data_IF_613463131870
#
_entry.id   IF_613463131870
#
_cell.length_a   1.000
_cell.length_b   1.000
_cell.length_c   1.000
_cell.angle_alpha   90.00
_cell.angle_beta   90.00
_cell.angle_gamma   90.00
#
_symmetry.space_group_name_H-M   'P 1'
#
loop_
_entity.id
_entity.type
_entity.pdbx_description
1 polymer ?
#
# COMPACT_ATOMS: atom_id res chain seq x y z
N UNK A 1 4.36 50.02 0.33
CA UNK A 1 4.68 48.80 1.48
C UNK A 1 4.06 49.88 2.85
N UNK A 2 2.95 49.29 3.54
CA UNK A 2 2.03 50.66 4.36
C UNK A 2 3.51 50.39 5.84
N UNK A 3 3.45 51.49 6.50
CA UNK A 3 4.16 51.31 7.73
C UNK A 3 4.33 49.97 8.85
N UNK A 4 3.03 49.06 8.63
CA UNK A 4 2.55 48.51 9.35
C UNK A 4 3.03 47.06 8.92
N UNK A 5 3.49 46.99 7.55
CA UNK A 5 4.42 45.99 6.83
C UNK A 5 6.01 46.20 6.90
N UNK A 6 6.01 47.18 7.42
CA UNK A 6 7.66 46.88 7.45
C UNK A 6 8.33 46.63 8.77
N UNK A 7 6.89 47.21 9.91
CA UNK A 7 7.00 46.78 11.04
C UNK A 7 7.06 45.11 11.09
N UNK A 8 6.14 44.56 10.86
CA UNK A 8 5.70 43.13 10.71
C UNK A 8 7.22 42.40 10.25
N UNK A 9 8.10 42.91 9.28
CA UNK A 9 8.94 42.19 8.21
C UNK A 9 10.71 42.65 9.75
N UNK A 10 10.46 43.67 10.75
CA UNK A 10 11.78 43.81 11.88
C UNK A 10 11.46 42.88 12.54
N UNK A 11 9.74 42.60 12.99
CA UNK A 11 9.73 41.62 14.05
C UNK A 11 9.48 40.42 13.55
N UNK A 12 9.64 39.94 12.37
CA UNK A 12 9.75 38.45 12.64
C UNK A 12 11.41 38.20 12.52
N UNK A 13 12.49 39.20 11.71
CA UNK A 13 13.54 38.86 12.64
C UNK A 13 13.85 39.11 13.98
N UNK A 14 13.54 39.78 14.58
CA UNK A 14 13.65 39.81 16.47
C UNK A 14 13.18 38.68 17.59
N UNK A 15 12.37 37.92 16.58
CA UNK A 15 11.63 37.29 17.43
C UNK A 15 12.24 35.66 16.98
N UNK A 16 13.52 35.41 16.62
CA UNK A 16 13.46 34.46 15.33
C UNK A 16 13.35 32.29 16.00
N UNK A 17 13.96 33.00 17.26
CA UNK A 17 13.88 31.25 17.97
C UNK A 17 12.64 30.84 17.84
N UNK A 18 11.85 31.82 18.68
CA UNK A 18 10.19 31.25 19.16
C UNK A 18 9.60 31.01 17.63
N UNK A 19 9.20 32.04 16.62
CA UNK A 19 8.85 31.89 15.11
C UNK A 19 9.89 30.72 14.13
N UNK A 20 10.62 30.43 14.58
CA UNK A 20 11.04 29.33 13.83
C UNK A 20 11.04 27.42 14.62
N UNK A 21 10.35 27.55 15.79
CA UNK A 21 10.10 26.86 16.58
C UNK A 21 8.72 26.53 15.99
N UNK A 22 7.67 27.90 15.90
CA UNK A 22 6.22 27.77 15.58
C UNK A 22 5.90 26.71 14.02
N UNK A 23 7.36 27.89 13.10
CA UNK A 23 7.26 27.25 11.67
C UNK A 23 8.34 25.47 11.57
N UNK A 24 8.57 25.11 12.48
CA UNK A 24 9.34 23.82 12.97
C UNK A 24 8.13 22.81 12.87
N UNK A 25 7.11 23.39 14.23
CA UNK A 25 6.06 22.18 14.86
C UNK A 25 5.44 22.03 13.49
N UNK A 26 5.29 23.37 12.77
CA UNK A 26 3.83 23.11 11.86
C UNK A 26 4.29 22.70 10.45
N UNK A 27 5.65 22.71 10.48
CA UNK A 27 6.52 22.08 9.15
C UNK A 27 6.47 20.75 9.02
N UNK A 28 6.61 20.18 10.46
CA UNK A 28 6.78 18.65 11.06
C UNK A 28 5.23 17.93 10.84
N UNK A 29 4.31 18.27 11.56
CA UNK A 29 2.71 18.27 10.80
C UNK A 29 2.38 18.35 9.83
N UNK A 30 2.51 19.31 9.08
CA UNK A 30 2.26 19.21 7.30
C UNK A 30 3.16 18.17 6.94
N UNK A 31 4.41 18.10 7.08
CA UNK A 31 5.27 17.28 6.70
C UNK A 31 4.85 15.71 6.52
N UNK A 32 4.35 15.02 8.01
CA UNK A 32 3.61 13.94 8.51
C UNK A 32 2.45 13.86 7.57
N UNK A 33 1.46 14.71 6.94
CA UNK A 33 0.31 14.60 6.71
C UNK A 33 0.86 14.23 5.24
N UNK A 34 1.07 15.35 4.61
CA UNK A 34 1.97 15.02 2.84
C UNK A 34 2.40 13.45 3.11
N UNK A 35 3.53 13.09 3.97
CA UNK A 35 4.12 11.94 3.49
C UNK A 35 3.08 10.54 3.52
N UNK A 36 2.53 10.76 4.67
CA UNK A 36 1.16 9.51 5.07
C UNK A 36 -0.35 9.31 3.93
N UNK A 37 -0.37 10.85 3.42
CA UNK A 37 -1.61 10.81 3.03
C UNK A 37 -0.83 10.48 1.34
N UNK A 38 -0.22 10.70 0.73
CA UNK A 38 0.85 10.29 -0.08
C UNK A 38 1.04 8.80 -0.68
N UNK A 39 1.90 8.76 0.91
CA UNK A 39 1.81 7.08 0.85
C UNK A 39 0.78 6.15 0.33
N UNK A 40 -0.07 6.35 1.44
CA UNK A 40 -1.54 6.02 1.79
C UNK A 40 -2.18 5.93 -0.07
N UNK A 41 -1.96 7.17 -0.62
CA UNK A 41 -2.95 6.86 -2.21
C UNK A 41 -2.00 5.82 -2.78
N UNK A 42 -0.47 6.19 -2.86
CA UNK A 42 0.16 5.26 -3.88
C UNK A 42 0.12 4.05 -3.99
N UNK A 43 -0.06 3.92 -2.42
CA UNK A 43 -0.35 2.36 -1.80
C UNK A 43 -1.56 1.63 -2.62
N UNK A 44 -2.53 2.38 -2.12
CA UNK A 44 -4.26 2.06 -2.36
C UNK A 44 -4.05 1.76 -3.78
N UNK A 45 -3.97 2.87 -4.39
CA UNK A 45 -4.03 2.58 -5.82
C UNK A 45 -2.72 1.90 -6.80
N UNK A 46 -1.63 1.63 -6.39
CA UNK A 46 -1.24 0.32 -7.05
C UNK A 46 -1.76 -0.96 -6.74
N UNK A 47 -2.18 -1.03 -5.78
CA UNK A 47 -2.71 -2.18 -4.91
C UNK A 47 -4.36 -2.00 -5.97
N UNK A 48 -4.77 -1.44 -6.20
CA UNK A 48 -6.07 -1.46 -6.45
C UNK A 48 -6.14 -1.45 -8.59
N UNK A 49 -5.25 -0.95 -8.62
CA UNK A 49 -4.91 -0.99 -10.43
C UNK A 49 -3.89 -2.65 -10.45
N UNK A 50 -3.09 -2.69 -9.82
CA UNK A 50 -2.54 -4.01 -10.00
C UNK A 50 -3.21 -5.62 -9.85
N UNK A 51 -4.49 -5.50 -8.81
CA UNK A 51 -5.46 -5.99 -8.10
C UNK A 51 -6.58 -6.61 -9.76
N UNK A 52 -6.64 -5.38 -10.50
CA UNK A 52 -7.92 -5.17 -11.47
C UNK A 52 -6.62 -5.75 -12.65
N UNK A 53 -5.48 -5.31 -12.72
CA UNK A 53 -4.58 -6.14 -14.20
C UNK A 53 -4.61 -7.36 -13.75
N UNK A 54 -4.22 -7.79 -13.30
CA UNK A 54 -4.33 -9.41 -12.69
C UNK A 54 -5.79 -10.10 -12.31
N UNK A 55 -6.41 -9.30 -12.78
CA UNK A 55 -7.90 -9.74 -12.37
C UNK A 55 -7.95 -10.73 -11.11
N UNK A 56 -7.45 -10.30 -9.85
CA UNK A 56 -7.49 -10.57 -8.87
C UNK A 56 -8.55 -11.78 -8.61
N UNK A 57 -9.04 -12.92 -7.63
CA UNK A 57 -10.01 -13.50 -7.62
C UNK A 57 -10.62 -12.54 -6.02
N UNK A 58 -11.65 -13.16 -5.72
CA UNK A 58 -12.48 -12.65 -4.98
C UNK A 58 -12.08 -13.58 -3.33
N UNK A 59 -11.94 -15.05 -4.28
CA UNK A 59 -12.03 -16.25 -3.04
C UNK A 59 -11.59 -17.06 -3.66
N UNK A 60 -11.19 -18.26 -2.92
CA UNK A 60 -10.08 -19.66 -2.94
C UNK A 60 -10.53 -20.56 -2.12
N UNK A 61 -11.04 -21.86 -2.78
CA UNK A 61 -11.44 -22.80 -1.98
C UNK A 61 -10.23 -23.92 -2.25
N UNK A 62 -9.84 -24.14 -1.54
CA UNK A 62 -9.27 -25.39 -1.43
C UNK A 62 -9.60 -27.11 -0.98
N UNK A 63 -9.51 -28.07 -2.07
CA UNK A 63 -9.96 -29.02 -1.95
C UNK A 63 -9.03 -30.27 -1.97
N UNK A 64 -9.74 -31.76 -1.85
CA UNK A 64 -8.51 -32.69 -1.46
C UNK A 64 -8.23 -33.03 -3.00
N UNK A 65 -9.50 -33.14 -3.78
CA UNK A 65 -9.54 -33.51 -5.88
C UNK A 65 -10.96 -33.22 -6.53
N UNK A 66 -10.63 -32.57 -7.22
CA UNK A 66 -12.10 -31.99 -7.91
C UNK A 66 -12.16 -31.98 -9.09
N UNK A 67 -12.79 -32.75 -10.12
CA UNK A 67 -13.24 -33.12 -11.40
C UNK A 67 -12.85 -31.33 -12.11
N UNK A 68 -12.72 -31.61 -13.34
CA UNK A 68 -12.30 -29.88 -14.07
C UNK A 68 -13.97 -29.71 -14.69
N UNK A 69 -14.60 -30.90 -14.54
CA UNK A 69 -16.38 -30.72 -15.47
C UNK A 69 -17.23 -30.47 -14.94
N UNK A 70 -16.51 -30.23 -13.29
CA UNK A 70 -17.58 -29.78 -12.03
C UNK A 70 -18.01 -28.09 -11.99
N UNK A 71 -16.35 -27.24 -12.81
CA UNK A 71 -16.60 -26.08 -13.06
C UNK A 71 -17.88 -25.42 -13.68
N UNK A 72 -18.42 -25.90 -14.12
CA UNK A 72 -19.92 -25.50 -14.47
C UNK A 72 -20.67 -25.20 -13.56
N UNK A 73 -21.12 -26.32 -12.69
CA UNK A 73 -21.70 -26.02 -11.54
C UNK A 73 -21.62 -25.35 -10.31
N UNK A 74 -20.20 -24.68 -10.42
CA UNK A 74 -19.86 -23.68 -9.80
C UNK A 74 -20.18 -22.36 -10.61
N UNK A 75 -20.10 -22.05 -11.72
CA UNK A 75 -20.61 -21.32 -12.36
C UNK A 75 -21.98 -20.74 -12.51
N UNK A 76 -22.56 -22.05 -12.09
CA UNK A 76 -24.10 -21.73 -12.20
C UNK A 76 -25.04 -21.04 -11.09
N UNK A 77 -24.25 -21.08 -9.83
CA UNK A 77 -24.30 -20.49 -8.42
C UNK A 77 -24.16 -19.04 -8.41
N UNK A 78 -25.78 -18.07 -8.37
CA UNK A 78 -26.06 -16.98 -8.20
C UNK A 78 -25.14 -16.15 -7.87
N UNK A 79 -24.43 -15.37 -8.05
CA UNK A 79 -23.29 -14.58 -7.71
C UNK A 79 -21.90 -14.97 -8.05
N UNK A 80 -21.96 -15.97 -8.53
CA UNK A 80 -20.92 -16.19 -9.19
C UNK A 80 -20.36 -15.70 -10.55
N UNK A 81 -19.22 -14.84 -10.37
CA UNK A 81 -19.01 -14.64 -11.87
C UNK A 81 -18.06 -15.41 -12.32
N UNK A 82 -17.37 -16.11 -11.94
CA UNK A 82 -16.16 -16.49 -12.69
C UNK A 82 -15.85 -17.41 -11.88
N UNK A 83 -15.33 -18.92 -12.52
CA UNK A 83 -14.63 -20.24 -11.75
C UNK A 83 -13.29 -20.03 -12.21
N UNK A 84 -12.13 -20.74 -11.81
CA UNK A 84 -10.78 -21.12 -12.75
C UNK A 84 -10.33 -22.23 -11.30
N UNK A 85 -10.12 -23.44 -11.62
CA UNK A 85 -9.40 -24.78 -11.22
C UNK A 85 -7.71 -24.73 -11.63
N UNK A 86 -6.72 -24.77 -10.46
CA UNK A 86 -5.69 -24.83 -10.63
C UNK A 86 -5.21 -25.64 -9.73
N UNK A 87 -4.03 -26.33 -9.85
CA UNK A 87 -3.19 -27.41 -8.92
C UNK A 87 -2.60 -26.16 -8.09
N UNK A 88 -2.65 -26.68 -6.56
CA UNK A 88 -1.57 -25.81 -5.98
C UNK A 88 -1.09 -26.87 -5.03
N UNK A 89 0.66 -27.39 -5.10
CA UNK A 89 0.96 -27.93 -4.37
C UNK A 89 2.12 -27.14 -3.85
N UNK A 90 2.58 -28.03 -2.44
CA UNK A 90 3.87 -27.03 -1.31
C UNK A 90 5.24 -27.48 -2.25
N UNK A 91 6.17 -27.17 -1.77
CA UNK A 91 7.46 -27.56 -2.64
C UNK A 91 8.32 -27.25 -2.27
N UNK A 92 9.26 -27.73 -2.35
CA UNK A 92 10.60 -27.92 -1.58
C UNK A 92 11.72 -27.57 -2.62
N UNK A 93 12.86 -26.74 -2.77
CA UNK A 93 13.56 -26.21 -3.63
C UNK A 93 14.96 -26.51 -3.64
N UNK A 94 15.57 -27.06 -3.83
CA UNK A 94 16.66 -27.71 -3.51
C UNK A 94 18.09 -26.46 -4.62
N UNK A 95 18.56 -25.65 -3.41
CA UNK A 95 19.33 -24.69 -5.00
C UNK A 95 20.86 -25.33 -4.22
N UNK A 96 22.00 -24.80 -5.07
CA UNK A 96 23.49 -25.51 -5.04
C UNK A 96 24.27 -24.07 -4.34
N UNK A 97 23.15 -23.02 -4.11
CA UNK A 97 23.89 -21.91 -2.89
C UNK A 97 23.14 -21.94 -1.68
N UNK A 98 22.28 -22.77 -1.70
CA UNK A 98 21.52 -23.40 -0.41
C UNK A 98 22.04 -24.17 0.48
N UNK A 99 22.41 -24.15 1.70
CA UNK A 99 22.96 -24.98 2.57
C UNK A 99 21.30 -25.91 3.51
N UNK A 100 20.30 -25.29 3.23
CA UNK A 100 19.10 -26.20 3.57
C UNK A 100 18.04 -26.17 2.26
N UNK A 101 17.53 -27.03 2.01
CA UNK A 101 16.27 -27.00 1.19
C UNK A 101 15.04 -25.83 1.42
N UNK A 102 14.35 -25.05 0.44
CA UNK A 102 14.02 -23.90 0.83
C UNK A 102 12.53 -24.34 0.59
N UNK A 103 11.15 -23.30 1.11
CA UNK A 103 10.37 -23.96 0.65
C UNK A 103 9.54 -22.84 -0.26
N UNK A 104 8.43 -23.76 -0.79
CA UNK A 104 7.95 -23.08 -2.03
C UNK A 104 6.59 -23.03 -2.11
N UNK A 105 5.95 -22.81 -3.56
CA UNK A 105 4.35 -23.43 -3.41
C UNK A 105 4.53 -23.24 -4.98
N UNK A 106 4.14 -24.10 -5.95
CA UNK A 106 4.01 -24.55 -6.94
C UNK A 106 2.41 -24.39 -7.03
N UNK A 107 1.93 -23.43 -8.56
CA UNK A 107 0.50 -23.38 -8.83
C UNK A 107 0.69 -23.85 -10.54
N UNK A 108 -0.23 -24.26 -10.70
CA UNK A 108 -0.43 -24.64 -12.52
C UNK A 108 -1.35 -23.29 -12.83
N UNK A 109 -0.65 -23.01 -14.20
CA UNK A 109 -0.83 -22.02 -15.45
C UNK A 109 -1.81 -22.90 -16.72
N UNK A 110 -2.19 -22.35 -17.11
CA UNK A 110 -2.25 -22.81 -18.90
C UNK A 110 -1.65 -22.81 -19.76
N UNK A 111 -1.09 -24.14 -20.49
CA UNK A 111 -0.02 -24.40 -21.24
C UNK A 111 0.05 -23.58 -22.01
N UNK A 112 -1.00 -22.81 -22.64
CA UNK A 112 -0.98 -21.16 -23.43
C UNK A 112 -1.43 -20.35 -22.79
N UNK A 113 -1.09 -19.21 -22.85
CA UNK A 113 -1.63 -18.39 -22.39
C UNK A 113 -2.41 -17.61 -22.96
N UNK A 114 -3.67 -17.64 -21.74
CA UNK A 114 -4.91 -16.95 -22.42
C UNK A 114 -5.98 -16.49 -20.75
N UNK A 115 -6.14 -15.44 -21.02
CA UNK A 115 -7.10 -14.97 -20.18
C UNK A 115 -7.49 -15.74 -18.85
N UNK A 116 -7.40 -15.21 -17.70
CA UNK A 116 -7.60 -15.60 -16.69
C UNK A 116 -8.02 -15.25 -15.38
N UNK A 117 -8.02 -15.77 -13.90
CA UNK A 117 -8.09 -14.97 -12.76
C UNK A 117 -6.60 -15.38 -12.13
N UNK A 118 -6.36 -14.08 -11.54
CA UNK A 118 -4.41 -14.61 -10.77
C UNK A 118 -3.74 -14.31 -11.75
N UNK A 119 -3.80 -13.29 -12.98
CA UNK A 119 -2.96 -13.02 -14.05
C UNK A 119 -1.41 -12.90 -13.82
N UNK A 120 -1.04 -13.53 -14.10
CA UNK A 120 1.03 -13.25 -13.62
C UNK A 120 1.31 -12.61 -14.30
N UNK A 121 2.45 -11.38 -14.24
CA UNK A 121 3.45 -10.65 -15.26
C UNK A 121 4.03 -10.85 -15.30
N UNK A 122 4.92 -11.52 -16.53
CA UNK A 122 6.26 -11.85 -16.93
C UNK A 122 7.01 -10.66 -16.94
N UNK A 123 8.33 -10.58 -16.35
CA UNK A 123 9.12 -9.79 -15.98
C UNK A 123 10.35 -9.66 -17.04
N UNK A 124 11.11 -11.23 -17.14
CA UNK A 124 12.51 -11.69 -17.77
C UNK A 124 11.89 -12.79 -18.54
N UNK A 125 12.23 -13.38 -19.67
CA UNK A 125 12.06 -14.38 -20.21
C UNK A 125 10.20 -14.75 -20.74
N UNK A 126 10.10 -15.38 -21.55
CA UNK A 126 9.07 -16.19 -21.93
C UNK A 126 7.96 -16.73 -21.12
N UNK A 127 6.76 -16.49 -21.60
CA UNK A 127 5.31 -17.47 -20.79
C UNK A 127 6.05 -18.74 -21.60
N UNK A 128 5.50 -20.05 -21.08
CA UNK A 128 5.70 -21.29 -21.67
C UNK A 128 5.52 -21.52 -22.73
N UNK A 129 6.28 -21.72 -23.22
CA UNK A 129 6.79 -22.78 -25.05
C UNK A 129 6.26 -24.03 -25.44
N UNK A 130 5.95 -24.57 -26.35
CA UNK A 130 5.64 -25.93 -26.88
C UNK A 130 6.44 -27.34 -26.70
N UNK A 131 8.01 -26.79 -26.33
CA UNK A 131 8.92 -27.63 -26.70
C UNK A 131 9.57 -28.34 -25.46
N UNK A 132 9.01 -27.76 -24.04
CA UNK A 132 9.38 -28.57 -23.37
C UNK A 132 7.86 -28.63 -22.17
N UNK A 133 8.29 -30.07 -21.82
CA UNK A 133 7.00 -30.31 -20.37
C UNK A 133 7.42 -29.45 -18.90
N UNK A 134 8.55 -29.75 -18.90
CA UNK A 134 9.16 -29.09 -17.18
C UNK A 134 9.18 -27.83 -17.75
N UNK A 135 8.76 -27.07 -17.89
CA UNK A 135 9.34 -25.40 -17.68
C UNK A 135 8.42 -24.99 -16.63
N UNK A 136 9.47 -23.74 -16.39
CA UNK A 136 8.85 -23.07 -15.04
C UNK A 136 8.93 -21.81 -15.02
N UNK A 137 7.96 -20.61 -14.04
CA UNK A 137 8.23 -19.35 -14.46
C UNK A 137 8.32 -19.13 -12.91
N UNK A 138 8.91 -18.43 -12.48
CA UNK A 138 9.89 -18.28 -10.76
C UNK A 138 9.11 -16.64 -10.50
N UNK A 139 8.39 -16.84 -9.28
CA UNK A 139 8.89 -14.97 -8.70
C UNK A 139 9.95 -14.62 -8.53
N UNK A 140 9.83 -13.35 -9.61
CA UNK A 140 10.95 -12.45 -9.62
C UNK A 140 11.95 -11.86 -8.51
N UNK A 141 11.43 -12.11 -7.82
CA UNK A 141 12.00 -11.46 -6.24
C UNK A 141 13.01 -12.88 -5.48
N UNK A 142 12.47 -13.94 -5.53
CA UNK A 142 12.96 -15.04 -5.33
C UNK A 142 14.50 -15.59 -6.16
N UNK A 143 13.93 -15.53 -7.70
CA UNK A 143 14.65 -15.48 -8.88
C UNK A 143 15.58 -14.56 -8.96
N UNK A 144 15.97 -13.17 -8.33
CA UNK A 144 16.86 -12.39 -8.11
C UNK A 144 17.36 -12.82 -6.90
N UNK A 145 16.86 -12.65 -6.15
CA UNK A 145 18.07 -12.84 -4.27
C UNK A 145 18.49 -14.25 -4.97
N UNK A 146 18.40 -15.30 -5.45
CA UNK A 146 19.11 -16.50 -5.73
C UNK A 146 19.90 -16.28 -6.78
N UNK A 147 19.81 -15.13 -7.83
CA UNK A 147 20.65 -15.09 -9.04
C UNK A 147 20.31 -16.07 -9.68
N UNK A 148 19.11 -16.56 -10.22
CA UNK A 148 18.63 -17.51 -11.58
C UNK A 148 18.72 -16.99 -12.55
N UNK A 149 19.10 -17.80 -13.53
CA UNK A 149 19.27 -17.38 -14.65
C UNK A 149 18.22 -17.97 -15.73
N UNK A 150 17.67 -17.76 -16.80
CA UNK A 150 16.55 -17.80 -18.06
C UNK A 150 17.75 -18.75 -18.38
N UNK A 151 16.96 -20.30 -18.56
CA UNK A 151 17.46 -21.37 -18.83
C UNK A 151 18.18 -21.84 -18.02
N UNK A 152 18.17 -21.96 -16.82
CA UNK A 152 19.02 -22.57 -15.78
C UNK A 152 17.98 -24.14 -15.43
N UNK A 153 18.30 -25.14 -14.97
CA UNK A 153 17.94 -25.90 -14.49
C UNK A 153 17.39 -25.72 -12.97
N UNK A 154 16.24 -26.14 -12.42
CA UNK A 154 16.22 -26.08 -10.67
C UNK A 154 15.58 -27.20 -10.43
N UNK A 155 16.14 -27.87 -9.51
CA UNK A 155 15.70 -29.07 -8.71
C UNK A 155 14.75 -28.62 -7.59
N UNK A 156 13.51 -29.64 -7.94
CA UNK A 156 12.39 -29.41 -6.64
C UNK A 156 11.97 -30.59 -6.22
N UNK A 157 11.22 -30.66 -5.17
CA UNK A 157 10.71 -32.08 -4.55
C UNK A 157 9.13 -31.34 -4.47
N UNK A 158 7.97 -32.01 -5.36
CA UNK A 158 6.94 -31.72 -5.89
C UNK A 158 6.43 -32.94 -5.55
N UNK A 159 5.19 -33.04 -4.66
CA UNK A 159 4.25 -34.48 -4.55
C UNK A 159 5.35 -35.71 -3.84
N UNK A 160 6.36 -35.17 -2.87
CA UNK A 160 7.66 -36.34 -2.69
C UNK A 160 8.12 -36.99 -3.83
N UNK A 161 7.84 -36.45 -5.39
CA UNK A 161 8.95 -36.86 -5.95
C UNK A 161 9.64 -35.49 -6.85
N UNK A 162 11.41 -35.95 -6.98
CA UNK A 162 12.19 -34.87 -7.58
C UNK A 162 11.55 -35.15 -8.70
N UNK A 163 11.81 -33.81 -9.08
CA UNK A 163 11.88 -32.90 -10.83
C UNK A 163 12.94 -31.74 -11.08
N UNK A 164 13.10 -32.02 -11.78
CA UNK A 164 14.23 -30.66 -12.56
C UNK A 164 13.12 -29.92 -13.55
N UNK A 165 13.55 -28.62 -13.19
CA UNK A 165 12.52 -27.62 -13.76
C UNK A 165 13.25 -26.34 -14.70
N UNK A 166 12.83 -26.14 -16.16
CA UNK A 166 13.57 -25.22 -16.73
C UNK A 166 13.07 -23.85 -16.91
N UNK A 167 14.10 -22.78 -16.04
CA UNK A 167 13.27 -21.53 -15.65
C UNK A 167 13.42 -20.94 -16.56
N UNK A 168 12.20 -20.41 -17.30
CA UNK A 168 11.96 -20.07 -18.96
C UNK A 168 11.50 -18.51 -18.41
N UNK A 169 10.99 -17.86 -17.42
CA UNK A 169 10.64 -17.01 -16.84
C UNK A 169 10.66 -16.15 -15.68
N UNK A 170 10.50 -15.15 -15.54
CA UNK A 170 10.42 -14.60 -14.32
C UNK A 170 8.80 -13.97 -13.83
N UNK A 171 8.47 -13.76 -13.16
CA UNK A 171 6.91 -13.16 -13.11
C UNK A 171 6.55 -12.59 -11.82
N UNK A 172 5.63 -10.94 -11.33
CA UNK A 172 5.10 -10.67 -10.81
C UNK A 172 3.58 -11.63 -10.77
N UNK A 173 2.88 -11.62 -9.76
CA UNK A 173 1.66 -12.31 -9.68
C UNK A 173 1.09 -11.46 -8.09
N UNK A 174 -0.19 -10.62 -8.94
CA UNK A 174 -1.37 -10.10 -8.07
C UNK A 174 -1.79 -10.43 -6.53
N UNK A 175 -1.61 -12.39 -6.61
CA UNK A 175 -1.61 -12.81 -5.33
C UNK A 175 -0.81 -13.16 -4.57
N UNK A 176 0.48 -12.60 -4.88
CA UNK A 176 1.51 -12.27 -3.75
C UNK A 176 2.21 -11.48 -4.03
N UNK A 177 1.92 -10.23 -3.74
CA UNK A 177 2.25 -9.11 -3.67
C UNK A 177 3.09 -8.64 -2.06
N UNK A 178 2.43 -9.69 -1.14
CA UNK A 178 3.51 -9.82 0.32
C UNK A 178 3.54 -11.38 0.11
N UNK A 179 4.40 -12.29 -0.43
CA UNK A 179 4.68 -13.70 -0.26
C UNK A 179 5.58 -13.96 1.42
N UNK A 180 4.77 -14.41 1.54
CA UNK A 180 4.71 -15.27 2.89
C UNK A 180 4.96 -16.97 2.89
N UNK A 181 6.04 -17.34 3.22
CA UNK A 181 6.52 -18.83 3.75
C UNK A 181 5.49 -19.60 4.55
N UNK A 182 5.47 -20.78 5.11
CA UNK A 182 4.99 -20.99 6.15
C UNK A 182 5.00 -20.95 7.24
N UNK A 183 4.17 -20.38 7.73
CA UNK A 183 4.52 -19.50 9.71
C UNK A 183 5.33 -18.09 9.48
N UNK A 184 5.46 -18.02 8.59
CA UNK A 184 6.45 -16.67 8.79
C UNK A 184 5.34 -15.46 8.54
N UNK A 185 6.07 -14.35 9.38
CA UNK A 185 5.35 -13.23 9.62
C UNK A 185 5.81 -12.05 8.31
N UNK A 186 7.27 -12.13 8.30
CA UNK A 186 7.76 -10.89 7.28
C UNK A 186 7.90 -12.09 5.72
N UNK A 187 7.87 -11.08 4.99
CA UNK A 187 8.38 -11.76 3.58
C UNK A 187 9.70 -12.03 3.56
N UNK A 188 9.80 -13.61 3.64
CA UNK A 188 11.44 -14.33 3.06
C UNK A 188 11.55 -14.30 1.91
N UNK A 189 12.35 -12.84 1.23
CA UNK A 189 12.60 -13.79 -0.49
C UNK A 189 13.58 -14.34 -0.57
N UNK A 190 14.03 -14.72 0.38
CA UNK A 190 15.17 -15.97 0.08
C UNK A 190 14.45 -17.18 0.49
N UNK A 191 14.08 -17.25 1.55
CA UNK A 191 13.38 -18.72 1.93
C UNK A 191 11.88 -19.29 1.46
N UNK A 192 11.39 -18.36 0.67
CA UNK A 192 9.97 -18.80 0.04
C UNK A 192 9.71 -18.23 -1.50
N UNK A 193 9.78 -19.21 -2.51
CA UNK A 193 9.53 -19.16 -3.49
C UNK A 193 7.94 -19.41 -3.92
N UNK A 194 7.53 -18.80 -5.35
CA UNK A 194 6.10 -19.37 -5.86
C UNK A 194 6.73 -19.62 -7.45
N UNK A 195 6.37 -20.65 -7.67
CA UNK A 195 6.64 -21.88 -8.82
C UNK A 195 5.42 -21.63 -9.67
N UNK A 196 5.64 -20.78 -11.08
CA UNK A 196 4.32 -21.70 -11.90
C UNK A 196 4.98 -22.53 -12.88
N UNK A 197 3.76 -23.55 -12.99
CA UNK A 197 3.89 -24.80 -13.48
C UNK A 197 3.34 -25.36 -14.70
N UNK A 198 3.49 -25.55 -16.03
CA UNK A 198 2.11 -26.19 -16.74
C UNK A 198 1.31 -26.80 -16.57
N UNK A 199 -0.18 -26.38 -16.39
CA UNK A 199 -1.05 -27.13 -16.23
C UNK A 199 -0.89 -28.55 -16.52
N UNK A 200 -0.21 -28.99 -17.74
CA UNK A 200 -0.43 -30.59 -17.98
C UNK A 200 0.64 -31.38 -17.21
N UNK A 201 1.38 -31.02 -17.08
CA UNK A 201 2.62 -31.14 -16.49
C UNK A 201 2.48 -31.11 -14.97
N UNK A 202 1.62 -29.91 -14.12
CA UNK A 202 1.46 -30.54 -12.71
C UNK A 202 0.45 -31.29 -12.14
N UNK A 203 -0.29 -31.38 -13.38
CA UNK A 203 -1.21 -32.62 -13.61
C UNK A 203 -0.90 -34.23 -13.80
N UNK A 204 0.45 -34.36 -14.16
CA UNK A 204 1.13 -35.31 -14.24
C UNK A 204 1.70 -35.95 -13.27
N UNK A 205 2.18 -34.33 -12.14
CA UNK A 205 3.40 -35.21 -11.04
C UNK A 205 2.91 -34.80 -10.05
N UNK A 206 1.40 -34.79 -9.84
CA UNK A 206 0.33 -34.31 -8.53
C UNK A 206 -0.81 -35.63 -8.98
N UNK A 207 -0.58 -36.47 -9.72
CA UNK A 207 -1.80 -37.57 -9.76
C UNK A 207 -3.08 -36.70 -9.99
N UNK A 208 -2.96 -35.63 -10.58
CA UNK A 208 -4.32 -34.87 -11.12
C UNK A 208 -4.68 -35.01 -12.62
N UNK A 209 -4.89 -35.31 -13.24
CA UNK A 209 -4.97 -35.53 -14.40
C UNK A 209 -6.56 -35.53 -14.82
N UNK A 210 -6.84 -34.18 -15.25
CA UNK A 210 -8.67 -34.11 -15.82
C UNK A 210 -8.91 -33.26 -14.33
N UNK A 211 -8.37 -33.14 -13.14
CA UNK A 211 -8.72 -32.61 -11.91
C UNK A 211 -8.00 -31.18 -11.18
N UNK A 212 -8.47 -30.77 -9.91
CA UNK A 212 -7.79 -29.87 -9.47
C UNK A 212 -7.94 -29.94 -7.85
N UNK A 213 -7.13 -29.06 -7.29
CA UNK A 213 -7.35 -29.36 -5.97
C UNK A 213 -7.49 -27.63 -5.17
N UNK A 214 -7.45 -26.46 -5.98
CA UNK A 214 -8.00 -25.43 -5.91
C UNK A 214 -8.95 -24.83 -6.93
N UNK A 215 -10.15 -23.75 -6.00
CA UNK A 215 -10.79 -23.38 -7.30
C UNK A 215 -10.59 -21.26 -6.91
N UNK A 216 -10.49 -21.01 -7.49
CA UNK A 216 -11.02 -19.58 -7.91
C UNK A 216 -11.91 -18.81 -8.07
N UNK A 217 -12.94 -17.91 -7.68
CA UNK A 217 -13.54 -17.46 -8.10
C UNK A 217 -13.66 -15.98 -7.99
N UNK A 218 -14.44 -14.92 -9.21
CA UNK A 218 -14.95 -13.53 -8.62
C UNK A 218 -16.44 -14.24 -8.74
N UNK A 219 -17.09 -12.58 -7.58
CA UNK A 219 -18.05 -12.39 -7.59
C UNK A 219 -18.92 -11.44 -8.41
N UNK A 220 -20.25 -11.20 -9.10
CA UNK A 220 -20.37 -10.34 -9.52
C UNK A 220 -20.17 -9.10 -7.95
N UNK A 221 -20.35 -7.68 -8.73
CA UNK A 221 -20.28 -6.41 -7.59
C UNK A 221 -21.41 -6.52 -6.50
N UNK A 222 -22.65 -6.83 -7.04
CA UNK A 222 -23.87 -6.83 -6.57
C UNK A 222 -23.90 -7.69 -4.85
N UNK A 223 -23.35 -8.49 -4.85
CA UNK A 223 -23.08 -9.82 -4.23
C UNK A 223 -21.77 -9.67 -3.35
N UNK A 224 -20.79 -8.51 -3.63
CA UNK A 224 -19.63 -8.70 -2.59
C UNK A 224 -19.67 -8.42 -1.16
N UNK A 225 -21.24 -7.54 -1.13
CA UNK A 225 -21.23 -7.66 0.95
C UNK A 225 -21.86 -8.75 1.04
N UNK A 226 -22.23 -9.77 0.02
CA UNK A 226 -22.82 -11.66 0.54
C UNK A 226 -21.88 -12.65 0.54
N UNK A 227 -20.30 -12.17 0.25
CA UNK A 227 -19.35 -13.10 0.07
C UNK A 227 -19.59 -14.23 0.76
N UNK A 228 -19.49 -13.60 2.16
CA UNK A 228 -19.60 -15.22 3.23
C UNK A 228 -20.80 -16.15 3.11
N UNK A 229 -21.84 -15.57 2.65
CA UNK A 229 -23.11 -16.76 2.69
C UNK A 229 -23.06 -17.30 1.24
N UNK A 230 -22.16 -16.86 0.34
CA UNK A 230 -21.53 -16.96 -1.23
C UNK A 230 -21.11 -18.31 -1.03
N UNK A 231 -19.46 -18.07 -0.06
CA UNK A 231 -18.94 -19.09 0.32
C UNK A 231 -19.49 -20.01 0.76
N UNK A 232 -20.19 -20.09 1.87
CA UNK A 232 -21.12 -21.25 2.44
C UNK A 232 -21.84 -22.41 1.51
N UNK A 233 -22.47 -21.33 0.45
CA UNK A 233 -22.98 -22.08 -0.34
C UNK A 233 -21.90 -22.99 -1.56
N UNK A 234 -20.85 -22.19 -1.64
CA UNK A 234 -19.71 -23.20 -2.60
C UNK A 234 -18.86 -23.97 -1.79
N UNK A 235 -19.56 -24.17 -0.55
CA UNK A 235 -18.55 -25.20 0.50
C UNK A 235 -19.15 -26.23 0.48
N UNK A 236 -20.50 -25.90 0.68
CA UNK A 236 -21.66 -27.24 0.73
C UNK A 236 -21.59 -27.80 -0.50
N UNK A 237 -21.74 -27.52 -1.36
CA UNK A 237 -21.41 -27.86 -2.78
C UNK A 237 -20.63 -28.42 -3.15
N UNK A 238 -19.12 -27.93 -2.57
CA UNK A 238 -18.01 -28.52 -2.96
C UNK A 238 -17.55 -29.74 -1.66
N UNK A 239 -18.33 -30.19 -0.80
CA UNK A 239 -18.01 -30.65 0.95
C UNK A 239 -17.95 -32.38 -0.27
N UNK A 240 -18.40 -32.99 -0.95
CA UNK A 240 -18.08 -34.33 -1.51
C UNK A 240 -16.75 -34.38 -2.07
N UNK A 241 -15.73 -32.99 -2.90
CA UNK A 241 -14.31 -33.23 -2.65
C UNK A 241 -13.71 -33.06 -1.59
N UNK A 242 -13.97 -33.09 -0.41
CA UNK A 242 -13.31 -32.50 0.59
C UNK A 242 -12.95 -31.38 1.11
N UNK A 243 -13.54 -30.16 1.58
CA UNK A 243 -13.13 -29.00 1.01
C UNK A 243 -12.20 -28.77 2.33
N UNK A 244 -10.69 -28.42 2.18
CA UNK A 244 -9.98 -28.39 3.29
C UNK A 244 -9.87 -26.74 3.81
N UNK A 245 -10.09 -26.03 2.81
CA UNK A 245 -9.93 -24.46 3.50
C UNK A 245 -10.59 -23.66 2.22
N UNK A 246 -11.57 -22.01 2.43
CA UNK A 246 -12.26 -21.31 2.34
C UNK A 246 -11.99 -20.24 2.64
N UNK A 247 -11.29 -19.25 1.38
CA UNK A 247 -10.52 -18.21 2.14
C UNK A 247 -11.10 -16.78 1.13
N UNK A 248 -11.87 -16.06 1.47
CA UNK A 248 -12.06 -14.46 1.03
C UNK A 248 -11.01 -13.93 0.54
N UNK A 249 -10.94 -12.62 0.19
CA UNK A 249 -9.81 -12.06 -0.87
C UNK A 249 -9.25 -11.20 0.52
N UNK A 250 -10.19 -10.94 1.52
CA UNK A 250 -10.25 -10.42 3.02
C UNK A 250 -9.19 -10.94 3.67
N UNK A 251 -9.66 -12.09 3.71
CA UNK A 251 -8.24 -13.13 4.48
C UNK A 251 -7.19 -13.99 4.09
N UNK A 252 -6.92 -13.44 2.95
CA UNK A 252 -6.01 -13.75 2.26
C UNK A 252 -4.81 -13.13 2.67
N UNK A 253 -3.82 -13.84 2.99
CA UNK A 253 -2.44 -13.98 3.74
C UNK A 253 -1.98 -12.33 3.25
N UNK A 254 -1.57 -12.35 1.90
CA UNK A 254 -0.93 -11.59 1.59
C UNK A 254 -1.34 -9.85 1.00
N UNK A 255 -3.04 -10.05 0.74
CA UNK A 255 -4.32 -9.08 0.80
C UNK A 255 -3.98 -8.42 2.47
N UNK A 256 -4.33 -9.23 3.53
CA UNK A 256 -4.46 -8.85 4.89
C UNK A 256 -3.43 -8.20 5.21
N UNK A 257 -2.28 -8.55 4.60
CA UNK A 257 -1.31 -7.52 5.53
C UNK A 257 -0.80 -6.06 4.76
N UNK A 258 -1.26 -6.37 3.52
CA UNK A 258 -1.49 -5.00 2.46
C UNK A 258 -2.75 -4.23 2.79
N UNK A 259 -3.75 -4.71 3.72
CA UNK A 259 -5.26 -4.09 3.39
C UNK A 259 -4.62 -3.30 4.89
N UNK A 260 -4.33 -3.89 5.67
CA UNK A 260 -3.16 -3.91 7.45
C UNK A 260 -2.84 -2.77 7.02
N UNK A 261 -1.63 -2.41 6.54
CA UNK A 261 -0.52 -1.40 6.48
C UNK A 261 -1.42 0.01 5.56
N UNK A 262 -2.36 -0.29 4.62
CA UNK A 262 -3.20 0.72 3.81
C UNK A 262 -3.55 1.49 5.11
N UNK A 263 -5.01 1.02 5.72
CA UNK A 263 -5.71 1.04 7.34
C UNK A 263 -4.59 1.55 7.68
N UNK A 264 -3.43 1.29 8.28
CA UNK A 264 -2.91 1.73 9.33
C UNK A 264 -2.36 2.98 8.75
N UNK A 265 -1.83 3.08 7.75
CA UNK A 265 -1.32 4.80 7.13
C UNK A 265 -2.86 5.63 6.95
N UNK A 266 -3.38 5.08 6.45
CA UNK A 266 -5.42 6.38 6.74
C UNK A 266 -5.29 6.49 7.72
N UNK A 267 -4.80 6.03 8.88
CA UNK A 267 -5.37 6.66 10.64
C UNK A 267 -4.47 6.91 10.54
N UNK A 268 -2.75 7.02 10.66
CA UNK A 268 -1.94 7.64 11.34
C UNK A 268 -1.83 9.05 10.20
N UNK A 269 -2.02 9.38 8.71
CA UNK A 269 -2.29 9.97 8.29
C UNK A 269 -3.09 11.41 9.20
N UNK A 270 -4.05 10.91 9.55
CA UNK A 270 -5.21 11.81 10.27
C UNK A 270 -4.26 12.37 11.70
N UNK A 271 -3.98 10.90 12.63
CA UNK A 271 -3.78 11.02 14.06
C UNK A 271 -2.67 12.04 14.00
N UNK A 272 -1.31 11.82 13.59
CA UNK A 272 -0.29 12.28 13.88
C UNK A 272 0.08 13.72 13.55
N UNK A 273 -0.65 14.48 12.24
CA UNK A 273 -1.00 15.48 11.77
C UNK A 273 -1.61 16.54 12.98
N UNK A 274 -2.75 15.74 13.08
CA UNK A 274 -3.75 16.64 14.31
C UNK A 274 -2.75 16.59 15.56
N UNK A 275 -1.91 15.85 16.10
CA UNK A 275 -1.50 16.16 17.24
C UNK A 275 -0.46 17.54 17.18
N UNK A 276 0.64 17.29 16.03
CA UNK A 276 1.54 18.28 15.76
C UNK A 276 0.62 19.91 15.97
N UNK A 277 -0.43 19.72 14.70
CA UNK A 277 -0.83 21.04 14.33
C UNK A 277 -1.63 21.61 15.72
N UNK A 278 -2.08 20.64 16.72
CA UNK A 278 -2.77 21.03 17.85
C UNK A 278 -1.75 21.56 18.40
N UNK A 279 -0.47 20.89 18.84
CA UNK A 279 0.59 21.31 19.82
C UNK A 279 0.89 23.02 19.06
N UNK A 280 1.31 23.06 17.54
CA UNK A 280 1.74 24.40 16.94
C UNK A 280 0.43 25.55 17.65
N UNK A 281 -0.44 25.34 17.01
CA UNK A 281 -1.34 26.14 17.32
C UNK A 281 -1.70 26.49 18.82
N UNK A 282 -1.16 25.74 19.69
CA UNK A 282 -1.46 26.00 21.04
C UNK A 282 -0.36 26.88 21.37
N UNK A 283 1.02 26.80 20.91
CA UNK A 283 2.11 27.65 21.56
C UNK A 283 1.72 28.93 20.27
N UNK A 284 1.33 29.04 19.05
CA UNK A 284 1.47 30.33 18.59
C UNK A 284 0.18 31.21 19.03
N UNK A 285 -0.77 30.88 19.79
CA UNK A 285 -1.79 31.09 20.83
C UNK A 285 -0.73 31.84 21.53
N UNK A 286 0.18 31.12 22.74
CA UNK A 286 0.69 31.75 23.95
C UNK A 286 1.56 32.91 23.21
N UNK A 287 2.33 32.54 22.04
CA UNK A 287 2.96 33.51 22.00
C UNK A 287 2.32 34.72 21.36
N UNK A 288 1.48 34.55 20.69
CA UNK A 288 0.18 35.45 20.47
C UNK A 288 -0.02 36.49 21.33
N UNK A 289 -0.26 35.99 22.45
CA UNK A 289 -1.01 36.39 23.51
C UNK A 289 0.01 37.36 24.13
N UNK A 290 1.26 36.28 24.13
CA UNK A 290 2.53 37.46 25.11
C UNK A 290 3.09 38.93 24.46
N UNK A 291 2.88 38.65 23.09
CA UNK A 291 3.25 39.42 22.10
C UNK A 291 2.46 40.64 22.06
N UNK A 292 0.87 40.48 22.07
CA UNK A 292 0.01 41.78 22.53
C UNK A 292 0.64 42.49 23.87
N UNK A 293 0.41 41.43 24.51
CA UNK A 293 0.73 42.50 26.16
C UNK A 293 2.19 43.12 25.86
N UNK A 294 3.30 42.80 25.44
CA UNK A 294 4.20 43.27 25.39
C UNK A 294 4.14 44.80 24.52
N UNK A 295 2.86 44.62 23.61
CA UNK A 295 3.52 45.68 22.87
C UNK A 295 2.12 46.98 23.26
N UNK A 296 1.63 46.53 23.74
CA UNK A 296 0.31 47.57 24.30
C UNK A 296 0.30 49.02 24.64
N UNK A 297 1.59 49.33 24.81
CA UNK A 297 1.82 50.68 24.54
C UNK A 297 2.37 50.80 23.37
N UNK A 298 2.19 50.09 22.69
CA UNK A 298 2.08 50.58 20.94
C UNK A 298 0.96 50.28 19.99
N UNK A 299 0.09 49.25 20.60
CA UNK A 299 -1.25 49.25 20.11
C UNK A 299 -1.87 50.58 20.39
N UNK A 300 -2.10 51.00 22.04
CA UNK A 300 -2.57 52.30 22.66
C UNK A 300 -2.46 53.64 21.48
N UNK A 301 -1.04 53.55 21.45
CA UNK A 301 -0.70 54.37 20.25
C UNK A 301 -1.18 54.76 18.85
N UNK A 302 -1.26 53.37 18.30
CA UNK A 302 -2.33 53.24 17.09
C UNK A 302 -3.48 53.36 17.33
N UNK A 303 -4.16 52.95 18.53
CA UNK A 303 -5.78 53.16 18.29
C UNK A 303 -5.81 55.23 18.92
N UNK A 304 -4.86 55.77 19.15
CA UNK A 304 -4.96 57.16 19.56
C UNK A 304 -4.79 57.99 18.53
N UNK A 305 -3.78 56.95 17.03
CA UNK A 305 -3.97 57.93 15.95
C UNK A 305 -5.04 57.69 14.96
N UNK A 306 -5.91 56.77 15.49
CA UNK A 306 -6.98 56.51 14.79
C UNK A 306 -7.23 55.22 14.04
N UNK A 307 -6.51 53.71 14.32
CA UNK A 307 -6.42 52.72 13.76
C UNK A 307 -7.58 52.21 14.54
N UNK A 308 -8.40 51.72 13.75
CA UNK A 308 -9.23 50.41 14.29
C UNK A 308 -8.81 49.68 15.04
N UNK A 309 -9.64 48.93 15.88
CA UNK A 309 -9.67 47.53 16.96
C UNK A 309 -9.72 46.05 15.73
N UNK A 310 -10.34 46.48 14.55
CA UNK A 310 -10.37 45.19 13.21
C UNK A 310 -8.87 45.40 12.62
N UNK A 311 -8.44 46.88 12.07
CA UNK A 311 -7.44 46.98 11.56
C UNK A 311 -5.62 46.15 12.57
N UNK A 312 -5.59 45.92 13.79
CA UNK A 312 -4.70 46.21 14.45
C UNK A 312 -4.70 44.32 14.71
N UNK A 313 -5.96 44.30 15.10
CA UNK A 313 -6.27 42.40 15.41
C UNK A 313 -5.88 42.13 14.09
N UNK A 314 -6.38 42.51 12.58
CA UNK A 314 -5.77 41.76 11.41
C UNK A 314 -4.68 41.38 11.37
N UNK A 315 -3.33 42.79 11.34
CA UNK A 315 -2.27 42.91 11.75
C UNK A 315 -1.61 41.57 12.58
N UNK A 316 -2.14 41.29 13.33
CA UNK A 316 -1.71 40.47 14.39
C UNK A 316 -1.99 39.01 13.68
N UNK A 317 -2.71 38.29 12.97
CA UNK A 317 -3.92 37.60 12.30
C UNK A 317 -2.41 37.32 11.41
N UNK A 318 -2.13 38.20 10.43
CA UNK A 318 -0.89 38.48 9.47
C UNK A 318 -0.05 37.74 10.04
N UNK A 319 0.60 38.02 11.05
CA UNK A 319 1.65 37.50 11.35
C UNK A 319 1.84 36.09 11.47
N UNK A 320 0.58 35.65 12.09
CA UNK A 320 0.28 33.91 12.39
C UNK A 320 0.24 33.30 11.38
N UNK A 321 -0.15 33.96 10.27
CA UNK A 321 -0.72 33.33 8.75
C UNK A 321 0.35 33.01 8.32
N UNK A 322 1.46 34.47 8.33
CA UNK A 322 2.85 34.36 7.67
C UNK A 322 3.28 33.30 8.44
N UNK A 323 3.37 33.22 9.61
CA UNK A 323 4.37 31.71 10.29
C UNK A 323 4.17 30.42 9.76
N UNK A 324 2.39 30.26 9.80
CA UNK A 324 1.47 29.08 9.64
C UNK A 324 1.88 28.77 8.46
N UNK A 325 2.16 29.82 7.09
CA UNK A 325 2.16 29.64 6.17
C UNK A 325 4.02 29.17 5.61
N UNK A 326 4.79 29.86 5.77
CA UNK A 326 6.26 28.81 5.59
C UNK A 326 6.31 28.02 6.34
N UNK A 327 5.64 27.36 7.74
CA UNK A 327 5.72 26.28 8.39
C UNK A 327 5.28 25.22 7.48
N UNK A 328 4.10 25.29 6.75
CA UNK A 328 2.94 24.36 5.94
C UNK A 328 3.73 24.39 4.40
N UNK A 329 4.23 25.33 3.91
CA UNK A 329 5.27 25.41 2.61
C UNK A 329 6.73 24.43 2.66
N UNK A 330 7.31 24.72 3.89
CA UNK A 330 8.31 23.73 4.25
C UNK A 330 7.99 22.39 4.54
N UNK A 331 6.91 22.41 5.39
CA UNK A 331 6.43 20.91 5.44
C UNK A 331 5.91 20.02 4.22
N UNK A 332 5.34 20.52 3.43
CA UNK A 332 5.19 20.37 1.96
C UNK A 332 6.35 19.60 0.98
N UNK A 333 7.46 20.80 1.24
CA UNK A 333 8.65 20.05 0.10
C UNK A 333 9.15 18.84 1.47
N UNK A 334 9.32 19.05 2.83
CA UNK A 334 10.13 17.70 3.39
C UNK A 334 9.20 16.48 3.24
N UNK A 335 7.80 16.45 3.20
CA UNK A 335 6.89 15.83 3.26
C UNK A 335 6.85 14.90 1.97
N UNK A 336 7.05 15.65 0.85
CA UNK A 336 6.89 15.13 -0.45
C UNK A 336 8.56 14.33 -0.27
N UNK A 337 9.47 14.28 0.26
CA UNK A 337 10.23 14.15 0.22
C UNK A 337 10.55 12.61 0.85
N UNK A 338 9.74 12.79 2.22
CA UNK A 338 9.56 11.82 2.87
C UNK A 338 8.61 10.58 2.71
N UNK A 339 7.50 11.00 1.68
CA UNK A 339 7.05 10.08 0.90
C UNK A 339 7.87 9.05 -0.15
N UNK A 340 8.40 9.92 -0.99
CA UNK A 340 9.49 9.41 -1.49
C UNK A 340 10.38 7.88 -0.78
N UNK A 341 10.57 8.81 0.20
CA UNK A 341 11.50 7.53 1.04
C UNK A 341 10.86 6.20 1.65
N UNK A 342 9.22 6.71 1.78
CA UNK A 342 8.87 5.66 1.94
C UNK A 342 8.02 4.78 1.05
N UNK A 343 7.70 5.40 -0.52
CA UNK A 343 7.83 4.54 -0.90
C UNK A 343 8.86 3.81 -1.37
N UNK A 344 9.84 4.22 -1.31
CA UNK A 344 11.52 2.83 -1.46
C UNK A 344 11.36 2.17 -0.71
N UNK A 345 11.00 2.23 0.71
CA UNK A 345 10.92 0.96 1.48
C UNK A 345 9.67 0.30 1.29
N UNK A 346 8.46 0.88 0.89
CA UNK A 346 7.87 -0.37 0.71
C UNK A 346 7.61 -1.32 -0.85
N UNK A 347 8.63 -0.44 -1.47
CA UNK A 347 9.12 -1.86 -2.75
C UNK A 347 10.01 -2.22 -2.16
N UNK A 348 10.66 -2.52 -1.13
CA UNK A 348 11.48 -3.32 -0.47
C UNK A 348 10.67 -5.14 0.20
N UNK A 349 9.39 -4.48 0.36
CA UNK A 349 8.60 -5.47 0.65
C UNK A 349 7.11 -6.19 0.48
N UNK A 350 7.30 -5.11 -0.75
CA UNK A 350 6.37 -5.28 -1.58
C UNK A 350 6.26 -5.59 -2.72
N UNK A 351 5.65 -6.61 -3.44
CA UNK A 351 6.34 -7.15 -5.04
C UNK A 351 5.40 -6.28 -6.31
N UNK A 352 5.69 -5.16 -6.28
CA UNK A 352 4.53 -4.80 -7.00
C UNK A 352 5.46 -4.31 -8.65
N UNK A 353 4.36 -4.24 -9.62
CA UNK A 353 5.08 -4.29 -10.99
C UNK A 353 5.83 -2.79 -10.85
N UNK A 354 4.70 -1.95 -10.37
CA UNK A 354 4.67 -0.51 -10.86
C UNK A 354 4.13 0.37 -9.27
N UNK A 355 5.18 0.63 -8.45
CA UNK A 355 5.13 1.35 -7.21
C UNK A 355 5.92 2.52 -7.61
N UNK A 356 5.00 3.85 -7.72
CA UNK A 356 5.41 5.52 -7.98
C UNK A 356 5.10 6.41 -7.13
N UNK A 357 6.19 7.28 -6.72
CA UNK A 357 6.04 7.78 -5.75
C UNK A 357 5.61 9.32 -6.28
N UNK A 358 4.23 9.58 -6.72
CA UNK A 358 3.66 10.91 -7.24
C UNK A 358 3.79 12.12 -6.78
N UNK A 359 3.84 13.19 -7.51
CA UNK A 359 3.47 14.32 -6.24
C UNK A 359 2.02 14.64 -6.62
N UNK A 360 1.16 14.45 -5.36
CA UNK A 360 0.09 14.71 -5.52
C UNK A 360 -0.67 15.98 -5.04
N UNK A 361 -1.09 17.15 -6.21
CA UNK A 361 -1.10 18.57 -5.64
C UNK A 361 -1.87 18.79 -4.68
N UNK A 362 -3.08 17.96 -5.07
CA UNK A 362 -4.54 18.16 -4.27
C UNK A 362 -4.10 18.01 -2.51
N UNK A 363 -3.43 17.16 -2.50
CA UNK A 363 -2.47 16.82 -0.76
C UNK A 363 -1.87 17.94 -0.49
N UNK A 364 -0.95 18.29 -1.56
CA UNK A 364 -0.18 19.69 -0.95
C UNK A 364 -1.02 20.90 -0.59
N UNK A 365 -2.11 20.76 -1.19
CA UNK A 365 -3.19 22.45 -1.15
C UNK A 365 -3.94 21.71 0.17
N UNK A 366 -4.59 20.63 -0.10
CA UNK A 366 -5.23 20.06 1.66
C UNK A 366 -3.88 20.51 2.80
N UNK A 367 -2.75 20.15 2.79
CA UNK A 367 -1.75 20.31 3.81
C UNK A 367 -1.13 21.92 3.92
N UNK A 368 -1.43 22.75 2.80
CA UNK A 368 -0.98 24.09 3.05
C UNK A 368 -2.76 24.64 3.85
N UNK A 369 -4.19 24.22 3.35
CA UNK A 369 -4.68 24.63 3.95
C UNK A 369 -5.13 24.74 5.10
N UNK A 370 -5.05 22.96 5.61
CA UNK A 370 -4.75 22.85 6.76
C UNK A 370 -4.07 23.84 7.89
N UNK A 371 -2.27 23.75 7.45
CA UNK A 371 -1.71 24.53 8.40
C UNK A 371 -2.01 25.33 8.34
N UNK A 372 -2.47 26.61 7.53
CA UNK A 372 -2.87 27.84 7.75
C UNK A 372 -4.25 27.96 8.73
N UNK A 373 -5.18 27.34 8.32
CA UNK A 373 -6.21 27.54 9.34
C UNK A 373 -5.76 27.10 10.85
N UNK A 374 -4.84 26.07 11.13
CA UNK A 374 -4.23 25.55 12.47
C UNK A 374 -3.80 27.29 12.73
N UNK A 375 -3.20 27.54 12.08
CA UNK A 375 -2.36 28.87 12.28
C UNK A 375 -2.80 30.07 12.59
N UNK A 376 -4.30 30.12 11.92
CA UNK A 376 -5.11 31.44 12.15
C UNK A 376 -5.87 30.91 13.63
N UNK A 377 -6.31 29.51 13.81
CA UNK A 377 -7.00 29.03 15.20
C UNK A 377 -6.17 29.69 16.18
N UNK A 378 -4.67 29.61 16.23
CA UNK A 378 -3.59 30.09 16.98
C UNK A 378 -3.74 31.40 17.48
N UNK A 379 -3.43 31.81 15.82
CA UNK A 379 -3.35 33.40 16.19
C UNK A 379 -4.81 34.19 17.01
N UNK A 380 -6.11 33.70 16.60
CA UNK A 380 -7.66 34.13 17.09
C UNK A 380 -7.27 34.91 18.55
N UNK A 381 -6.78 34.13 19.53
CA UNK A 381 -6.97 34.80 20.58
C UNK A 381 -5.89 35.90 21.14
N UNK A 382 -5.00 36.09 20.30
CA UNK A 382 -3.75 37.20 20.03
C UNK A 382 -4.83 38.73 19.24
N UNK A 383 -5.73 38.24 18.40
CA UNK A 383 -6.40 39.16 18.04
C UNK A 383 -7.52 39.87 18.42
N UNK A 384 -8.36 38.77 19.37
CA UNK A 384 -8.67 39.69 20.21
C UNK A 384 -9.00 39.93 21.09
N UNK A 385 -7.50 39.76 21.66
CA UNK A 385 -6.72 40.64 23.23
C UNK A 385 -6.33 41.90 22.53
N UNK A 386 -6.01 42.12 21.17
CA UNK A 386 -5.45 43.80 20.93
C UNK A 386 -6.39 44.26 20.85
#
# INVERSE_FOLDING_TARGET
MTPLHRKLMRELRASGVVIFSVILITGIGTACFVAMRSAYRSLSQARDRYYAQGRMADFWVSVKKMPRSEVRRLENIPGVAEVQLRIRSPITVDLADSEKPLAGVALSLPDIHRPGLNQIQVLRGEYFTPQRRNEVIVNDVFATAHRLQIGQTISVNIAGRRQELVLVGTAFSCEFIYPLGPAAIVPDRKGFGVFFLKESFAEEITDMEGAANEVLGRVYPRYKKATRTLLHEIERRLDEFGVLATIPVEEYPSNTFLSQEIKGLATFAFLIPTIFLSISAIILNVVMIRRVEQQRMIIGTLKALGYSDLAIGWHIMEFALIVGAIGALAGCVVGHWLSVGMTKIYRQFYEFPRLDALLYEDILLEAMLVGVVCAAMGGWSGAKAA
#
